data_IF_513729228159
#
_entry.id   IF_513729228159
#
_cell.length_a   1.000
_cell.length_b   1.000
_cell.length_c   1.000
_cell.angle_alpha   90.00
_cell.angle_beta   90.00
_cell.angle_gamma   90.00
#
_symmetry.space_group_name_H-M   'P 1'
#
loop_
_entity.id
_entity.type
_entity.pdbx_description
1 polymer ?
#
# COMPACT_ATOMS: atom_id res chain seq x y z
N UNK A 1 -10.43 8.23 -17.53
CA UNK A 1 -9.18 8.85 -18.58
C UNK A 1 -8.15 8.32 -18.65
N UNK A 2 -7.90 8.38 -20.10
CA UNK A 2 -6.94 7.40 -20.65
C UNK A 2 -5.64 7.69 -19.82
N UNK A 3 -4.61 6.95 -19.95
CA UNK A 3 -3.48 6.44 -19.43
C UNK A 3 -2.76 6.43 -20.59
N UNK A 4 -1.57 7.17 -20.78
CA UNK A 4 -0.80 7.24 -21.91
C UNK A 4 0.36 6.56 -22.13
N UNK A 5 0.32 6.20 -23.31
CA UNK A 5 1.29 4.85 -23.60
C UNK A 5 2.27 4.96 -22.84
N UNK A 6 3.53 4.12 -22.01
CA UNK A 6 4.51 3.74 -21.63
C UNK A 6 5.72 4.63 -22.70
N UNK A 7 5.69 4.31 -23.73
CA UNK A 7 6.96 4.87 -24.73
C UNK A 7 6.90 6.47 -24.74
N UNK A 8 5.30 6.87 -24.85
CA UNK A 8 5.43 8.58 -24.85
C UNK A 8 5.42 9.11 -23.56
N UNK A 9 5.33 8.29 -22.59
CA UNK A 9 5.38 8.68 -20.90
C UNK A 9 6.95 8.94 -20.63
N UNK A 10 7.91 7.89 -21.17
CA UNK A 10 8.56 7.52 -21.17
C UNK A 10 9.68 8.89 -21.99
N UNK A 11 9.48 9.15 -23.07
CA UNK A 11 9.86 10.66 -23.87
C UNK A 11 9.64 11.81 -23.38
N UNK A 12 8.56 11.99 -22.44
CA UNK A 12 8.56 13.33 -21.89
C UNK A 12 9.26 13.92 -21.00
N UNK A 13 9.66 15.31 -20.95
CA UNK A 13 10.35 15.60 -20.17
C UNK A 13 10.02 15.28 -19.10
N UNK A 14 10.76 15.20 -17.82
CA UNK A 14 10.59 14.92 -16.26
C UNK A 14 9.89 13.44 -16.07
N UNK A 15 9.53 13.14 -16.75
CA UNK A 15 8.95 11.52 -16.58
C UNK A 15 9.85 10.77 -17.05
N UNK A 16 10.67 10.25 -15.93
CA UNK A 16 11.62 9.49 -15.95
C UNK A 16 11.50 8.74 -14.73
N UNK A 17 12.46 8.19 -13.78
CA UNK A 17 12.35 7.32 -12.56
C UNK A 17 11.30 7.51 -11.58
N UNK A 18 11.28 9.04 -11.40
CA UNK A 18 10.79 10.01 -10.76
C UNK A 18 9.00 9.59 -10.48
N UNK A 19 8.68 9.75 -11.94
CA UNK A 19 7.28 9.37 -12.65
C UNK A 19 6.86 8.06 -11.97
N UNK A 20 8.03 7.06 -12.03
CA UNK A 20 7.22 5.73 -11.27
C UNK A 20 7.46 5.36 -9.96
N UNK A 21 8.52 6.29 -9.07
CA UNK A 21 8.70 6.18 -7.84
C UNK A 21 7.85 6.84 -7.17
N UNK A 22 7.50 7.73 -7.31
CA UNK A 22 6.43 8.85 -6.62
C UNK A 22 5.30 8.54 -6.01
N UNK A 23 4.48 7.82 -6.62
CA UNK A 23 3.55 7.28 -6.10
C UNK A 23 3.75 5.91 -5.33
N UNK A 24 4.52 4.94 -5.40
CA UNK A 24 5.01 4.07 -5.11
C UNK A 24 5.24 4.31 -3.81
N UNK A 25 6.21 5.86 -3.57
CA UNK A 25 6.62 6.40 -2.51
C UNK A 25 5.41 6.56 -1.30
N UNK A 26 4.10 7.15 -2.01
CA UNK A 26 2.81 7.56 -1.65
C UNK A 26 2.00 6.56 -0.82
N UNK A 27 2.12 5.47 -1.65
CA UNK A 27 1.69 4.41 -1.44
C UNK A 27 1.95 3.42 -0.27
N UNK A 28 3.21 3.60 -0.22
CA UNK A 28 4.03 2.98 1.07
C UNK A 28 3.51 3.59 2.34
N UNK A 29 3.58 5.47 2.19
CA UNK A 29 3.40 5.99 3.45
C UNK A 29 1.86 5.68 3.92
N UNK A 30 1.04 5.63 2.68
CA UNK A 30 -0.63 5.09 2.94
C UNK A 30 -0.61 4.29 3.36
N UNK A 31 0.00 2.70 3.01
CA UNK A 31 -0.31 1.53 3.99
C UNK A 31 0.02 1.51 4.96
N UNK A 32 1.09 2.19 5.81
CA UNK A 32 1.79 2.83 7.08
C UNK A 32 0.40 3.22 8.01
N UNK A 33 -0.56 4.07 7.82
CA UNK A 33 -1.41 4.99 8.42
C UNK A 33 -2.28 3.86 7.91
N UNK A 34 -2.27 3.56 6.87
CA UNK A 34 -3.76 2.24 7.20
C UNK A 34 -3.68 1.13 7.71
N UNK A 35 -2.24 0.29 7.98
CA UNK A 35 -2.18 -0.52 9.28
C UNK A 35 -2.39 0.15 10.37
N UNK A 36 -1.89 0.98 10.64
CA UNK A 36 -2.56 1.39 11.83
C UNK A 36 -3.42 1.44 12.02
N UNK A 37 -4.45 2.59 11.28
CA UNK A 37 -6.54 2.53 11.42
C UNK A 37 -6.75 1.30 11.66
N UNK A 38 -6.16 0.31 10.64
CA UNK A 38 -7.03 -1.12 10.76
C UNK A 38 -6.87 -2.08 11.42
N UNK A 39 -5.25 -1.88 12.45
CA UNK A 39 -4.47 -3.16 13.33
C UNK A 39 -4.09 -2.15 14.37
N UNK A 40 -4.06 -1.27 14.93
CA UNK A 40 -3.08 -0.63 15.90
C UNK A 40 -3.97 -0.59 17.07
N UNK A 41 -5.53 -0.93 16.79
CA UNK A 41 -5.60 -0.64 18.00
C UNK A 41 -5.79 -2.21 18.98
N UNK A 42 -5.31 -3.27 17.95
CA UNK A 42 -5.63 -4.71 18.71
C UNK A 42 -4.20 -4.78 19.59
N UNK A 43 -3.38 -3.57 20.08
CA UNK A 43 -3.06 -3.58 20.73
C UNK A 43 -3.37 -3.15 22.03
N UNK A 44 -4.98 -2.56 22.08
CA UNK A 44 -5.40 -1.73 23.45
C UNK A 44 -6.93 -2.17 23.10
N UNK A 45 -6.94 -3.25 23.58
CA UNK A 45 -8.34 -4.27 23.15
C UNK A 45 -9.47 -4.05 24.13
N UNK A 46 -9.10 -3.12 25.34
CA UNK A 46 -9.34 -2.89 26.46
C UNK A 46 -10.56 -1.33 26.13
N UNK A 47 -9.83 -1.02 25.08
CA UNK A 47 -10.09 0.00 24.52
C UNK A 47 -11.70 0.34 24.40
N UNK A 48 -12.54 1.29 24.51
CA UNK A 48 -13.94 1.30 24.22
C UNK A 48 -14.23 1.56 22.64
N UNK A 49 -14.90 0.51 22.15
CA UNK A 49 -15.06 0.91 20.66
C UNK A 49 -15.36 1.86 19.96
N UNK A 50 -16.07 2.52 20.32
CA UNK A 50 -16.45 3.89 19.76
C UNK A 50 -15.22 4.81 19.58
N UNK A 51 -14.44 4.96 20.92
CA UNK A 51 -13.24 5.90 20.81
C UNK A 51 -12.10 5.44 19.36
N UNK A 52 -11.95 3.90 19.58
CA UNK A 52 -10.93 3.04 18.52
C UNK A 52 -11.79 3.91 17.45
N UNK A 53 -13.03 3.45 16.62
CA UNK A 53 -13.44 3.59 15.70
C UNK A 53 -13.11 4.80 14.91
N UNK A 54 -13.08 6.09 16.17
CA UNK A 54 -13.11 7.35 15.74
C UNK A 54 -11.88 7.38 15.35
N UNK A 55 -10.88 6.86 16.33
CA UNK A 55 -9.28 7.46 16.50
C UNK A 55 -9.03 6.55 15.10
N UNK A 56 -9.25 5.90 14.86
CA UNK A 56 -8.75 5.17 13.21
C UNK A 56 -9.23 5.28 12.47
N UNK A 57 -10.92 6.23 12.06
CA UNK A 57 -10.70 7.29 11.26
C UNK A 57 -9.96 8.42 11.06
N UNK A 58 -9.78 8.82 11.88
CA UNK A 58 -9.07 10.00 11.78
C UNK A 58 -7.59 9.54 11.14
N UNK A 59 -7.17 8.53 11.66
CA UNK A 59 -5.91 8.04 11.17
C UNK A 59 -6.19 7.79 9.52
N UNK A 60 -6.96 7.14 8.92
CA UNK A 60 -7.45 6.78 7.74
C UNK A 60 -7.45 8.34 6.89
N UNK A 61 -8.07 9.32 7.64
CA UNK A 61 -8.22 10.61 6.96
C UNK A 61 -6.62 10.94 6.37
N UNK A 62 -5.45 10.35 7.12
CA UNK A 62 -4.63 10.57 6.47
C UNK A 62 -3.31 10.00 5.49
N UNK A 63 -4.57 8.70 5.59
CA UNK A 63 -4.07 7.84 4.80
C UNK A 63 -4.56 7.96 3.30
N UNK A 64 -5.26 8.48 3.57
CA UNK A 64 -6.14 8.78 2.37
C UNK A 64 -5.58 10.28 1.45
N UNK A 65 -5.03 10.92 1.98
CA UNK A 65 -4.34 12.15 1.77
C UNK A 65 -2.75 11.84 1.19
N UNK A 66 -2.20 10.34 0.91
CA UNK A 66 -1.34 9.75 0.54
C UNK A 66 -2.15 8.69 -0.56
N UNK A 67 -3.14 7.98 0.09
CA UNK A 67 -3.65 7.25 -1.51
C UNK A 67 -4.23 7.67 -2.25
N UNK A 68 -4.84 9.00 -2.19
CA UNK A 68 -5.45 9.39 -3.58
C UNK A 68 -4.46 9.84 -4.61
N UNK A 69 -3.58 10.74 -4.07
CA UNK A 69 -2.57 11.31 -5.10
C UNK A 69 -1.99 10.00 -5.72
N UNK A 70 -1.27 9.17 -4.66
CA UNK A 70 -1.20 8.37 -5.26
C UNK A 70 -1.40 7.20 -6.34
N UNK A 71 -2.29 6.93 -6.08
CA UNK A 71 -3.03 6.44 -7.33
C UNK A 71 -3.54 7.01 -8.67
N UNK A 72 -4.32 8.55 -7.90
CA UNK A 72 -3.80 9.24 -9.22
C UNK A 72 -2.84 9.81 -10.02
N UNK A 73 -1.43 9.92 -9.40
CA UNK A 73 -0.31 9.86 -10.11
C UNK A 73 0.47 8.93 -10.71
N UNK A 74 -0.19 7.48 -10.05
CA UNK A 74 0.54 6.24 -10.77
C UNK A 74 -0.21 5.96 -12.04
N UNK A 75 -1.47 6.12 -12.04
CA UNK A 75 -2.44 6.33 -12.90
C UNK A 75 -1.79 6.69 -14.58
N UNK A 76 -1.17 7.46 -14.02
CA UNK A 76 -0.24 8.05 -15.07
C UNK A 76 0.72 6.97 -16.17
N UNK A 77 1.67 6.14 -14.83
CA UNK A 77 2.69 5.35 -15.56
C UNK A 77 1.86 3.94 -15.33
N UNK A 78 1.33 3.67 -14.24
CA UNK A 78 0.74 1.94 -14.22
C UNK A 78 -0.82 2.23 -14.29
N UNK A 79 -1.15 0.89 -14.95
CA UNK A 79 -2.92 0.38 -15.16
C UNK A 79 -3.37 -0.06 -13.63
N UNK A 80 -4.59 0.11 -13.62
CA UNK A 80 -5.55 -0.02 -12.43
C UNK A 80 -5.10 -1.59 -11.42
N UNK A 81 -4.60 -2.65 -12.94
CA UNK A 81 -4.29 -3.69 -11.73
C UNK A 81 -3.11 -3.59 -11.26
N UNK A 82 -2.13 -3.03 -12.41
CA UNK A 82 -0.69 -3.03 -11.46
C UNK A 82 -0.69 -2.48 -10.25
N UNK A 83 -1.47 -1.38 -10.05
CA UNK A 83 -1.37 -0.32 -8.77
C UNK A 83 -1.91 -1.71 -7.75
N UNK A 84 -3.29 -2.02 -8.19
CA UNK A 84 -3.72 -2.81 -7.22
C UNK A 84 -2.37 -3.93 -6.97
N UNK A 85 -2.06 -4.96 -7.44
CA UNK A 85 -0.86 -5.60 -7.03
C UNK A 85 0.13 -5.53 -6.71
N UNK A 86 0.71 -4.05 -6.96
CA UNK A 86 1.94 -3.25 -5.84
C UNK A 86 1.46 -2.90 -4.78
N UNK A 87 0.16 -2.64 -4.45
CA UNK A 87 -0.09 -1.80 -2.60
C UNK A 87 -0.43 -3.57 -2.02
N UNK A 88 -0.80 -4.82 -2.85
CA UNK A 88 -0.72 -5.91 -1.94
C UNK A 88 0.05 -6.38 -1.62
N UNK A 89 1.50 -6.08 -2.23
CA UNK A 89 3.21 -6.34 -1.96
C UNK A 89 3.12 -5.07 -0.84
N UNK A 90 3.36 -3.92 -1.01
CA UNK A 90 3.26 -3.06 -0.04
C UNK A 90 2.87 -3.71 1.11
N UNK A 91 1.30 -3.74 1.03
CA UNK A 91 0.40 -4.00 2.69
C UNK A 91 1.24 -5.33 3.19
N UNK A 92 1.58 -6.38 2.36
CA UNK A 92 2.15 -7.62 3.35
C UNK A 92 3.76 -7.14 3.54
N UNK A 93 4.36 -6.33 3.27
CA UNK A 93 5.50 -6.06 3.58
C UNK A 93 5.62 -5.13 5.27
N UNK A 94 4.47 -4.06 5.10
CA UNK A 94 4.24 -3.49 6.14
C UNK A 94 4.04 -3.82 7.45
N UNK A 95 2.88 -4.56 6.88
CA UNK A 95 2.02 -5.58 7.87
C UNK A 95 2.71 -6.76 8.24
N UNK A 96 3.44 -7.35 7.83
CA UNK A 96 4.94 -8.14 8.53
C UNK A 96 6.02 -7.53 9.47
N UNK A 97 6.33 -6.23 9.13
CA UNK A 97 7.18 -5.58 9.98
C UNK A 97 5.91 -5.07 11.30
N UNK A 98 4.87 -4.62 10.94
CA UNK A 98 4.16 -4.06 12.06
C UNK A 98 3.47 -5.07 13.07
N UNK A 99 3.54 -6.25 12.71
CA UNK A 99 2.94 -7.32 13.31
C UNK A 99 4.60 -8.07 14.00
N UNK A 100 5.49 -7.95 13.74
CA UNK A 100 6.52 -8.62 14.30
C UNK A 100 6.62 -7.71 15.33
N UNK A 101 6.71 -6.33 15.00
CA UNK A 101 7.25 -5.27 16.56
C UNK A 101 6.28 -4.59 17.05
N UNK A 102 5.40 -4.26 16.38
CA UNK A 102 4.31 -3.46 16.94
C UNK A 102 3.31 -4.35 18.04
N UNK A 103 2.70 -5.24 17.42
CA UNK A 103 2.10 -6.41 17.90
C UNK A 103 2.72 -7.43 18.74
N UNK A 104 4.18 -7.54 18.23
CA UNK A 104 4.80 -8.90 19.29
C UNK A 104 3.99 -10.25 18.80
N UNK A 105 3.85 -9.89 17.85
CA UNK A 105 3.41 -11.45 16.94
C UNK A 105 3.95 -11.93 15.27
N UNK A 106 5.07 -12.17 15.77
CA UNK A 106 5.95 -12.46 14.46
C UNK A 106 5.02 -13.50 13.78
N UNK A 107 5.58 -13.41 12.22
CA UNK A 107 4.96 -14.45 11.01
C UNK A 107 5.59 -15.53 11.36
N UNK A 108 4.85 -16.81 11.36
CA UNK A 108 5.41 -18.42 10.64
C UNK A 108 5.84 -18.45 9.80
N UNK A 109 6.31 -19.52 9.57
CA UNK A 109 6.59 -20.02 8.32
C UNK A 109 5.58 -20.24 7.12
N UNK A 110 4.84 -20.61 7.47
CA UNK A 110 3.24 -20.91 7.00
C UNK A 110 2.71 -19.28 6.22
N UNK A 111 2.99 -18.28 7.08
CA UNK A 111 2.68 -16.91 6.66
C UNK A 111 3.67 -16.68 5.56
N UNK A 112 4.77 -16.60 5.62
CA UNK A 112 5.83 -16.06 4.59
C UNK A 112 5.60 -17.05 3.36
N UNK A 113 5.37 -18.41 3.61
CA UNK A 113 4.77 -18.93 2.48
C UNK A 113 3.76 -18.43 1.66
N UNK A 114 2.49 -17.99 2.36
CA UNK A 114 1.24 -17.38 1.68
C UNK A 114 1.47 -16.12 1.26
N UNK A 115 2.75 -15.64 1.80
CA UNK A 115 3.04 -13.99 1.32
C UNK A 115 3.68 -13.96 -0.27
N UNK A 116 4.42 -15.14 -0.33
CA UNK A 116 5.20 -15.15 -1.60
C UNK A 116 4.70 -15.46 -2.74
N UNK A 117 3.29 -16.61 -2.39
CA UNK A 117 2.46 -16.79 -3.20
C UNK A 117 1.67 -15.35 -3.71
N UNK A 118 1.46 -14.63 -2.72
CA UNK A 118 0.73 -13.49 -3.01
C UNK A 118 1.45 -12.23 -3.78
N UNK A 119 2.26 -12.75 -3.32
CA UNK A 119 3.77 -11.77 -4.74
C UNK A 119 4.23 -12.27 -5.85
N UNK A 120 3.75 -13.51 -6.20
CA UNK A 120 3.63 -13.72 -7.18
C UNK A 120 2.73 -13.69 -8.38
N UNK A 121 1.36 -13.80 -7.40
CA UNK A 121 0.15 -13.37 -7.87
C UNK A 121 -0.32 -11.66 -8.38
N UNK A 122 0.64 -10.86 -7.09
CA UNK A 122 0.97 -9.60 -7.95
C UNK A 122 2.11 -9.14 -9.18
N UNK A 123 2.87 -9.99 -9.14
CA UNK A 123 3.91 -9.92 -10.33
C UNK A 123 3.00 -10.15 -11.52
N UNK A 124 2.01 -11.40 -11.76
CA UNK A 124 1.67 -11.75 -13.11
C UNK A 124 0.85 -10.54 -13.49
N UNK A 125 -0.08 -9.57 -12.46
CA UNK A 125 -0.53 -8.39 -13.10
C UNK A 125 0.67 -7.11 -13.81
N UNK A 126 1.23 -7.68 -13.48
CA UNK A 126 2.61 -6.57 -14.65
C UNK A 126 3.09 -7.28 -15.74
N UNK A 127 2.50 -8.23 -15.96
CA UNK A 127 2.84 -8.67 -17.38
C UNK A 127 2.24 -8.85 -18.66
N UNK A 128 0.86 -7.63 -18.40
CA UNK A 128 0.45 -7.07 -19.55
C UNK A 128 0.96 -6.36 -20.37
#
# INVERSE_FOLDING_TARGET
MLRAPPDEIARMPGTSFTAYLYPVLLLLGSNIFMTFAWYGHLKYKSAPLMMVILVSWGIAFFEYCLQVPGNRLGSAVYSAPQLKGMQEVITLVVFAVFSAFYLDQPLKWNHYAAFALIVVAALLMFKE
#
